data_IF_513841474214
#
_entry.id   IF_513841474214
#
_cell.length_a   1.000
_cell.length_b   1.000
_cell.length_c   1.000
_cell.angle_alpha   90.00
_cell.angle_beta   90.00
_cell.angle_gamma   90.00
#
_symmetry.space_group_name_H-M   'P 1'
#
loop_
_entity.id
_entity.type
_entity.pdbx_description
1 polymer ?
#
# COMPACT_ATOMS: atom_id res chain seq x y z
N UNK A 1 -10.93 10.06 -22.64
CA UNK A 1 -10.15 8.59 -21.82
C UNK A 1 -8.92 9.34 -20.97
N UNK A 2 -7.73 9.73 -21.97
CA UNK A 2 -6.27 9.78 -21.52
C UNK A 2 -6.56 10.76 -20.44
N UNK A 3 -7.26 11.96 -20.59
CA UNK A 3 -7.22 12.72 -19.71
C UNK A 3 -7.54 12.41 -18.15
N UNK A 4 -8.62 11.45 -18.12
CA UNK A 4 -8.79 10.58 -17.33
C UNK A 4 -7.60 10.20 -16.50
N UNK A 5 -6.66 9.46 -17.19
CA UNK A 5 -5.78 8.64 -16.42
C UNK A 5 -4.34 9.18 -16.05
N UNK A 6 -4.40 10.26 -16.45
CA UNK A 6 -3.17 11.52 -16.35
C UNK A 6 -3.62 12.40 -14.95
N UNK A 7 -5.07 12.54 -14.99
CA UNK A 7 -5.97 12.76 -13.56
C UNK A 7 -5.75 11.66 -12.24
N UNK A 8 -5.75 10.59 -12.88
CA UNK A 8 -5.55 9.05 -11.65
C UNK A 8 -3.73 9.40 -11.24
N UNK A 9 -3.17 9.63 -12.13
CA UNK A 9 -1.93 9.12 -11.76
C UNK A 9 -1.56 10.61 -11.07
N UNK A 10 -1.69 11.91 -10.98
CA UNK A 10 -1.51 12.96 -10.60
C UNK A 10 -2.17 12.74 -9.17
N UNK A 11 -3.60 12.29 -9.32
CA UNK A 11 -4.33 12.01 -7.65
C UNK A 11 -3.17 11.15 -6.94
N UNK A 12 -2.63 10.03 -7.54
CA UNK A 12 -2.36 8.78 -6.85
C UNK A 12 -0.60 9.30 -6.46
N UNK A 13 0.04 9.98 -7.07
CA UNK A 13 0.96 10.92 -6.89
C UNK A 13 1.00 11.53 -5.66
N UNK A 14 0.03 12.44 -5.82
CA UNK A 14 -0.34 13.62 -4.49
C UNK A 14 -0.90 12.39 -3.35
N UNK A 15 -1.45 11.89 -3.15
CA UNK A 15 -2.03 10.92 -2.11
C UNK A 15 -0.81 9.66 -1.58
N UNK A 16 -0.22 9.79 -2.60
CA UNK A 16 1.07 8.57 -1.85
C UNK A 16 2.09 9.75 -1.16
N UNK A 17 2.46 11.11 -1.50
CA UNK A 17 3.19 12.01 -1.48
C UNK A 17 2.85 12.70 0.18
N UNK A 18 1.27 12.93 0.15
CA UNK A 18 0.37 13.14 1.69
C UNK A 18 0.77 11.54 2.23
N UNK A 19 0.22 10.77 2.26
CA UNK A 19 0.73 9.98 3.00
C UNK A 19 2.42 9.87 3.71
N UNK A 20 2.91 9.89 2.90
CA UNK A 20 4.48 9.50 3.28
C UNK A 20 5.05 10.39 3.79
N UNK A 21 3.94 12.06 3.69
CA UNK A 21 5.16 13.24 4.26
C UNK A 21 4.23 13.14 5.53
N UNK A 22 2.72 12.84 6.10
CA UNK A 22 2.08 12.69 7.35
C UNK A 22 2.72 11.34 7.96
N UNK A 23 3.13 10.01 7.87
CA UNK A 23 4.09 8.79 8.66
C UNK A 23 5.62 9.38 8.61
N UNK A 24 6.04 10.01 7.96
CA UNK A 24 7.43 10.06 8.31
C UNK A 24 8.12 11.55 8.77
N UNK A 25 7.25 12.25 9.06
CA UNK A 25 7.26 14.13 9.57
C UNK A 25 6.93 14.25 10.46
N UNK A 26 5.17 13.77 10.86
CA UNK A 26 4.73 13.82 11.90
C UNK A 26 4.47 13.04 13.22
N UNK A 27 4.62 13.21 14.17
CA UNK A 27 4.72 12.88 15.81
C UNK A 27 3.75 11.44 15.83
N UNK A 28 2.81 11.33 15.29
CA UNK A 28 1.67 10.58 15.37
C UNK A 28 2.05 9.47 14.29
N UNK A 29 2.77 9.59 13.44
CA UNK A 29 3.46 8.56 12.06
C UNK A 29 5.05 7.91 12.69
N UNK A 30 5.55 8.52 13.74
CA UNK A 30 6.61 8.33 14.53
C UNK A 30 6.11 7.41 15.36
N UNK A 31 5.35 7.56 16.16
CA UNK A 31 4.71 6.96 17.36
C UNK A 31 3.47 5.66 16.64
N UNK A 32 2.93 5.53 15.81
CA UNK A 32 2.48 4.36 14.73
C UNK A 32 3.69 3.38 14.67
N UNK A 33 4.42 3.84 13.81
CA UNK A 33 6.07 2.95 13.60
C UNK A 33 6.47 2.40 14.83
N UNK A 34 6.49 3.30 15.93
CA UNK A 34 7.54 2.87 16.79
C UNK A 34 6.72 2.05 17.62
N UNK A 35 4.74 1.38 17.63
CA UNK A 35 4.27 0.87 18.42
C UNK A 35 4.29 -0.49 17.43
N UNK A 36 4.53 -0.15 16.13
CA UNK A 36 4.52 -1.71 15.39
C UNK A 36 5.45 -2.24 16.11
N UNK A 37 6.77 -1.61 15.91
CA UNK A 37 8.39 -2.28 16.46
C UNK A 37 7.84 -3.09 17.99
N UNK A 38 7.97 -2.02 18.75
CA UNK A 38 7.75 -2.51 20.60
C UNK A 38 6.44 -2.00 21.07
N UNK A 39 4.85 -2.32 21.26
CA UNK A 39 4.00 -1.79 21.79
C UNK A 39 4.10 -1.66 23.57
N UNK A 40 4.76 -2.54 24.14
CA UNK A 40 4.97 -2.35 25.72
C UNK A 40 5.67 -1.24 25.84
N UNK A 41 7.02 -0.93 25.11
CA UNK A 41 7.81 -0.19 25.44
C UNK A 41 7.09 1.48 25.44
N UNK A 42 6.12 1.68 24.34
CA UNK A 42 5.76 2.62 24.01
C UNK A 42 4.81 2.81 25.33
N UNK A 43 3.87 2.11 25.39
CA UNK A 43 2.92 2.44 26.28
C UNK A 43 3.79 2.78 28.02
N UNK A 44 4.83 2.06 28.05
CA UNK A 44 5.44 2.60 29.07
C UNK A 44 5.52 4.31 28.98
N UNK A 45 6.29 4.69 27.87
CA UNK A 45 6.13 6.45 27.91
C UNK A 45 4.68 7.11 28.11
N UNK A 46 4.09 6.33 28.24
CA UNK A 46 1.74 7.11 28.10
C UNK A 46 1.94 7.46 27.19
N UNK A 47 2.40 7.09 26.11
CA UNK A 47 1.00 7.35 25.25
C UNK A 47 0.17 6.44 24.75
N UNK A 48 -0.90 7.03 24.29
CA UNK A 48 -2.39 5.93 24.06
C UNK A 48 -2.00 5.31 22.85
N UNK A 49 -1.26 4.65 22.60
CA UNK A 49 -1.34 3.03 21.09
C UNK A 49 -2.79 2.89 20.94
N UNK A 50 -3.71 3.00 22.02
CA UNK A 50 -4.76 2.28 21.04
C UNK A 50 -5.47 3.66 20.20
N UNK A 51 -5.76 4.26 20.59
CA UNK A 51 -5.89 5.82 19.85
C UNK A 51 -5.12 6.20 18.87
N UNK A 52 -3.46 6.04 18.57
CA UNK A 52 -2.87 5.99 17.25
C UNK A 52 -3.31 4.82 16.32
N UNK A 53 -3.44 3.86 16.74
CA UNK A 53 -3.71 2.65 15.97
C UNK A 53 -5.29 3.05 15.24
N UNK A 54 -5.86 3.30 15.97
CA UNK A 54 -7.54 4.07 15.68
C UNK A 54 -7.64 4.95 14.56
N UNK A 55 -6.60 6.15 15.14
CA UNK A 55 -6.27 7.26 14.11
C UNK A 55 -5.74 6.45 12.60
N UNK A 56 -4.52 5.67 12.70
CA UNK A 56 -3.99 4.70 11.52
C UNK A 56 -5.29 4.05 11.11
N UNK A 57 -6.00 3.49 11.39
CA UNK A 57 -6.79 2.35 10.97
C UNK A 57 -7.85 3.54 10.00
N UNK A 58 -8.48 4.83 10.44
CA UNK A 58 -9.42 5.59 10.21
C UNK A 58 -9.15 6.15 8.78
N UNK A 59 -7.43 6.61 9.07
CA UNK A 59 -6.87 7.27 7.60
C UNK A 59 -7.32 6.36 6.90
N UNK A 60 -6.35 5.46 6.90
CA UNK A 60 -6.70 4.08 5.64
C UNK A 60 -7.80 4.03 5.39
N UNK A 61 -8.81 3.79 5.85
CA UNK A 61 -10.26 3.49 5.32
C UNK A 61 -11.09 4.21 4.56
N UNK A 62 -10.21 5.81 4.80
CA UNK A 62 -10.73 7.16 4.04
C UNK A 62 -9.87 7.07 3.17
N UNK A 63 -8.91 6.62 2.91
CA UNK A 63 -8.03 6.74 1.65
C UNK A 63 -8.36 5.61 0.96
N UNK A 64 -8.73 4.69 1.99
CA UNK A 64 -9.31 3.26 0.60
C UNK A 64 -10.99 3.84 -0.18
N UNK A 65 -11.74 4.47 0.67
CA UNK A 65 -12.76 5.31 0.35
C UNK A 65 -12.55 5.95 -0.84
N UNK A 66 -11.36 6.58 -0.81
CA UNK A 66 -11.08 8.04 -1.74
C UNK A 66 -10.65 7.08 -3.32
N UNK A 67 -9.35 6.26 -3.12
CA UNK A 67 -8.56 5.38 -4.01
C UNK A 67 -10.44 4.47 -4.81
N UNK A 68 -11.27 3.82 -4.12
CA UNK A 68 -12.77 3.41 -4.92
C UNK A 68 -13.63 4.17 -5.45
N UNK A 69 -13.45 5.43 -4.86
CA UNK A 69 -14.50 6.60 -5.78
C UNK A 69 -13.34 6.51 -7.21
N UNK A 70 -12.38 6.93 -7.24
CA UNK A 70 -11.33 7.48 -7.90
C UNK A 70 -11.19 6.34 -9.66
N UNK A 71 -11.73 5.00 -9.18
CA UNK A 71 -11.61 3.48 -9.36
C UNK A 71 -12.77 3.61 -10.35
N UNK A 72 -13.72 4.28 -9.89
CA UNK A 72 -15.01 3.98 -10.64
C UNK A 72 -15.41 4.02 -11.99
N UNK A 73 -14.63 6.08 -12.71
CA UNK A 73 -15.11 5.82 -13.71
C UNK A 73 -14.06 4.94 -14.52
N UNK A 74 -13.32 4.39 -14.25
CA UNK A 74 -12.33 3.49 -15.57
C UNK A 74 -12.65 2.57 -15.12
N UNK A 75 -13.29 1.28 -14.10
CA UNK A 75 -13.56 0.28 -14.44
C UNK A 75 -15.07 -0.21 -14.30
N UNK A 76 -16.03 0.38 -13.61
CA UNK A 76 -17.03 0.18 -13.51
C UNK A 76 -17.42 -0.09 -12.19
N UNK A 77 -18.43 -0.07 -11.96
CA UNK A 77 -18.69 -1.19 -10.46
C UNK A 77 -19.87 -2.42 -10.52
N UNK A 78 -18.57 -3.40 -9.49
CA UNK A 78 -19.23 -5.06 -9.95
C UNK A 78 -19.11 -5.35 -8.27
N UNK A 79 -19.76 -6.38 -8.05
CA UNK A 79 -20.01 -6.95 -6.38
C UNK A 79 -18.53 -6.90 -6.04
N UNK A 80 -17.71 -7.96 -6.53
CA UNK A 80 -16.00 -9.07 -6.58
C UNK A 80 -14.74 -7.48 -6.41
N UNK A 81 -15.22 -6.36 -6.46
CA UNK A 81 -14.36 -5.45 -7.12
C UNK A 81 -13.48 -5.21 -5.75
N UNK A 82 -14.54 -5.12 -4.74
CA UNK A 82 -13.15 -4.83 -3.62
C UNK A 82 -12.70 -5.96 -2.86
N UNK A 83 -12.89 -7.28 -3.34
CA UNK A 83 -12.27 -8.47 -2.77
C UNK A 83 -10.87 -8.61 -3.71
N UNK A 84 -11.14 -8.17 -5.27
CA UNK A 84 -9.99 -8.64 -5.51
C UNK A 84 -8.81 -7.66 -5.40
N UNK A 85 -9.30 -5.64 -5.26
CA UNK A 85 -8.43 -4.87 -4.94
C UNK A 85 -7.32 -5.27 -3.32
N UNK A 86 -8.65 -5.85 -2.64
CA UNK A 86 -8.22 -6.33 -1.25
C UNK A 86 -6.43 -7.25 -1.48
N UNK A 87 -7.08 -8.64 -1.96
CA UNK A 87 -5.72 -9.56 -2.86
C UNK A 87 -4.57 -8.85 -3.29
N UNK A 88 -4.40 -7.54 -3.96
CA UNK A 88 -3.91 -6.77 -4.88
C UNK A 88 -2.75 -6.09 -3.85
N UNK A 89 -3.55 -5.24 -2.55
CA UNK A 89 -3.30 -4.66 -1.78
C UNK A 89 -2.46 -5.38 -0.80
N UNK A 90 -2.80 -6.57 -0.68
CA UNK A 90 -1.81 -7.43 0.43
C UNK A 90 -0.80 -7.87 -0.61
N UNK A 91 -0.82 -8.22 -1.03
CA UNK A 91 0.63 -8.34 -2.03
C UNK A 91 1.34 -7.44 -2.13
N UNK A 92 0.79 -6.12 -2.75
CA UNK A 92 1.78 -5.07 -2.55
C UNK A 92 2.18 -4.80 -1.59
N UNK A 93 1.52 -4.80 0.05
CA UNK A 93 2.40 -4.70 1.46
C UNK A 93 3.00 -5.71 1.62
N UNK A 94 3.20 -6.86 1.44
CA UNK A 94 4.04 -7.84 1.48
C UNK A 94 5.20 -7.67 0.43
N UNK A 95 5.27 -7.09 -0.92
CA UNK A 95 5.96 -6.95 -1.53
C UNK A 95 6.96 -5.66 -0.90
N UNK A 96 6.30 -5.02 -0.57
CA UNK A 96 6.68 -3.45 0.06
C UNK A 96 7.80 -3.99 1.00
N UNK A 97 7.51 -4.72 2.18
CA UNK A 97 8.06 -5.20 3.30
C UNK A 97 6.92 -4.52 4.32
N UNK A 98 6.39 -5.85 5.52
CA UNK A 98 5.01 -5.27 6.25
C UNK A 98 6.09 -4.20 7.09
N UNK A 99 5.41 -3.28 7.26
CA UNK A 99 5.84 -1.82 8.42
C UNK A 99 6.47 -0.75 7.77
N UNK A 100 6.96 -1.29 6.33
CA UNK A 100 7.70 -0.28 5.56
C UNK A 100 6.51 0.49 4.55
N UNK A 101 6.05 2.03 5.08
CA UNK A 101 5.20 2.80 3.92
C UNK A 101 6.44 2.91 2.73
N UNK A 102 7.76 3.27 2.42
CA UNK A 102 8.29 3.37 1.80
C UNK A 102 8.47 2.32 0.90
N UNK A 103 8.79 1.06 1.29
CA UNK A 103 8.54 -0.16 0.74
C UNK A 103 6.99 -0.39 -0.06
N UNK A 104 6.38 0.01 0.61
CA UNK A 104 4.98 0.01 -0.11
C UNK A 104 4.55 0.94 -1.43
N UNK A 105 5.29 1.85 -1.07
CA UNK A 105 5.17 2.96 -2.16
C UNK A 105 5.51 2.28 -3.32
N UNK A 106 7.08 1.93 -3.33
CA UNK A 106 7.63 1.46 -4.25
C UNK A 106 7.09 0.51 -4.88
N UNK A 107 6.50 -0.93 -3.74
CA UNK A 107 6.08 -1.72 -4.78
C UNK A 107 4.70 -1.51 -5.33
N UNK A 108 3.78 -0.27 -5.26
CA UNK A 108 2.82 -0.55 -5.44
C UNK A 108 3.48 0.06 -6.76
N UNK A 109 4.07 1.25 -7.44
CA UNK A 109 4.30 1.60 -8.79
C UNK A 109 4.97 0.16 -9.76
N UNK A 110 5.93 -0.83 -8.58
CA UNK A 110 6.59 -1.72 -9.60
C UNK A 110 5.71 -2.58 -9.90
N UNK A 111 4.68 -2.90 -9.35
CA UNK A 111 3.80 -4.12 -9.05
C UNK A 111 2.60 -3.45 -10.28
N UNK A 112 2.30 -2.18 -10.34
CA UNK A 112 1.41 -1.66 -11.16
C UNK A 112 2.07 -1.05 -12.64
N UNK A 113 3.45 -0.91 -12.99
CA UNK A 113 3.85 -1.14 -14.52
C UNK A 113 4.09 -2.35 -14.29
N UNK A 114 4.46 -3.42 -13.65
CA UNK A 114 4.62 -5.05 -14.19
C UNK A 114 3.24 -5.71 -14.61
N UNK A 115 1.72 -5.49 -13.91
CA UNK A 115 0.55 -5.21 -14.53
C UNK A 115 0.27 -4.98 -15.75
N UNK A 116 0.55 -3.73 -15.89
CA UNK A 116 0.19 -2.63 -17.26
C UNK A 116 0.75 -3.62 -18.43
N UNK A 117 2.23 -4.00 -18.03
CA UNK A 117 3.17 -4.94 -19.02
C UNK A 117 2.63 -6.14 -19.42
N UNK A 118 2.13 -7.00 -18.35
CA UNK A 118 1.69 -8.34 -18.42
C UNK A 118 -0.14 -7.86 -19.39
N UNK A 119 -0.54 -7.02 -18.94
CA UNK A 119 -1.75 -6.49 -19.40
C UNK A 119 -1.96 -6.41 -21.16
N UNK A 120 -0.73 -5.80 -21.35
CA UNK A 120 -0.33 -5.53 -22.71
C UNK A 120 0.12 -6.56 -23.44
N UNK A 121 1.12 -7.63 -23.36
CA UNK A 121 1.57 -8.12 -23.69
C UNK A 121 0.47 -9.95 -23.78
N UNK A 122 0.50 -10.32 -22.18
CA UNK A 122 -0.84 -11.50 -22.02
C UNK A 122 -1.49 -11.12 -21.26
N UNK A 123 -2.75 -10.79 -21.87
CA UNK A 123 -3.78 -10.51 -21.09
C UNK A 123 -4.55 -11.77 -20.02
N UNK A 124 -4.17 -12.63 -20.41
CA UNK A 124 -4.32 -14.01 -19.63
C UNK A 124 -3.83 -13.47 -18.44
N UNK A 125 -2.54 -13.65 -18.12
CA UNK A 125 -1.67 -13.86 -16.87
C UNK A 125 -1.70 -12.59 -16.47
N UNK A 126 -2.39 -11.88 -16.19
CA UNK A 126 -2.56 -9.97 -15.86
C UNK A 126 -2.55 -10.32 -14.37
N UNK A 127 -3.70 -12.03 -13.63
CA UNK A 127 -4.35 -11.56 -12.71
C UNK A 127 -3.29 -12.06 -11.69
N UNK A 128 -2.26 -13.27 -12.39
CA UNK A 128 -1.37 -14.10 -11.81
C UNK A 128 -0.27 -12.96 -11.74
N UNK A 129 0.37 -12.26 -12.48
CA UNK A 129 1.76 -11.76 -12.86
C UNK A 129 1.80 -11.46 -11.14
N UNK A 130 1.26 -10.75 -10.70
CA UNK A 130 1.15 -10.08 -9.54
C UNK A 130 1.60 -10.93 -8.33
N UNK A 131 1.18 -12.21 -7.81
CA UNK A 131 1.61 -13.28 -7.14
C UNK A 131 2.40 -13.96 -7.34
N UNK A 132 3.18 -14.18 -9.08
CA UNK A 132 4.74 -14.29 -9.21
C UNK A 132 5.56 -13.21 -9.08
N UNK A 133 5.44 -12.16 -9.40
CA UNK A 133 5.83 -11.03 -8.62
C UNK A 133 6.40 -11.07 -6.98
N UNK A 134 4.74 -11.15 -6.34
CA UNK A 134 5.29 -11.82 -4.84
C UNK A 134 6.02 -12.91 -4.35
N UNK A 135 5.79 -14.31 -5.26
CA UNK A 135 6.65 -14.96 -4.92
C UNK A 135 8.19 -14.91 -4.75
N UNK A 136 8.85 -14.02 -6.59
CA UNK A 136 9.79 -14.00 -6.28
C UNK A 136 10.80 -12.94 -5.98
N UNK A 137 10.35 -11.60 -5.20
CA UNK A 137 10.47 -11.00 -4.45
C UNK A 137 10.58 -11.56 -2.88
N UNK A 138 9.88 -12.56 -2.41
CA UNK A 138 9.71 -13.05 -1.03
C UNK A 138 11.13 -14.40 -1.50
N UNK A 139 11.24 -14.62 -2.22
CA UNK A 139 12.32 -15.70 -2.46
C UNK A 139 13.93 -14.70 -2.19
N UNK A 140 14.25 -13.84 -3.26
CA UNK A 140 15.31 -13.00 -2.75
C UNK A 140 15.08 -12.33 -1.92
N UNK A 141 14.19 -11.42 -0.93
CA UNK A 141 14.13 -10.73 0.16
C UNK A 141 13.03 -11.21 0.62
N UNK A 142 13.06 -11.97 1.87
CA UNK A 142 11.63 -12.23 2.88
C UNK A 142 11.38 -11.29 3.70
N UNK A 143 12.03 -10.61 3.80
CA UNK A 143 11.46 -8.99 4.53
C UNK A 143 10.78 -7.88 3.76
N UNK A 144 10.38 -8.60 2.05
CA UNK A 144 10.40 -7.53 1.39
C UNK A 144 11.14 -6.30 0.72
N UNK A 145 10.70 -5.89 -0.30
CA UNK A 145 11.92 -4.48 -1.14
C UNK A 145 12.58 -3.79 0.01
N UNK A 146 11.52 -2.99 1.39
CA UNK A 146 12.67 -2.07 2.31
C UNK A 146 11.60 -2.23 3.31
N UNK A 147 11.81 -3.48 3.67
CA UNK A 147 11.02 -4.35 5.04
C UNK A 147 12.75 -4.48 5.99
N UNK A 148 12.65 -4.03 7.20
CA UNK A 148 13.71 -4.07 8.34
C UNK A 148 13.87 -5.77 8.09
N UNK A 149 14.68 -5.95 7.60
CA UNK A 149 15.44 -7.48 8.13
C UNK A 149 15.84 -7.37 9.70
N UNK A 150 15.09 -8.41 10.48
CA UNK A 150 15.24 -9.09 11.95
C UNK A 150 16.57 -9.53 11.71
N UNK A 151 17.55 -8.83 11.99
CA UNK A 151 18.92 -9.19 12.48
C UNK A 151 18.58 -9.11 14.36
#
# INVERSE_FOLDING_TARGET
MYKYRVFLIVAGAILSTTIYYFFTRTKYGLIIRAGIDDREMIQTFGANIEGMFTLAFTIGSILAGVAGFLLVPWQGVYPSIGTNYLLYAFAIVVIGGIGSITGTIVASMLVGIAQQMCSYYVPYLTEISIFKIMILVLLLKPAGLLGRGTE
#
